data_IF_652908438067
#
_entry.id   IF_652908438067
#
_cell.length_a   1.000
_cell.length_b   1.000
_cell.length_c   1.000
_cell.angle_alpha   90.00
_cell.angle_beta   90.00
_cell.angle_gamma   90.00
#
_symmetry.space_group_name_H-M   'P 1'
#
loop_
_entity.id
_entity.type
_entity.pdbx_description
1 polymer ?
#
# COMPACT_ATOMS: atom_id res chain seq x y z
N UNK A 1 24.13 -23.63 -25.10
CA UNK A 1 23.17 -23.36 -23.77
C UNK A 1 23.93 -22.72 -22.39
N UNK A 2 25.31 -22.75 -22.46
CA UNK A 2 25.80 -22.09 -21.38
C UNK A 2 26.12 -20.73 -20.82
N UNK A 3 25.99 -20.14 -22.08
CA UNK A 3 26.12 -18.72 -21.73
C UNK A 3 25.10 -17.99 -20.97
N UNK A 4 23.76 -18.31 -20.75
CA UNK A 4 22.59 -17.82 -19.70
C UNK A 4 23.24 -18.11 -18.06
N UNK A 5 23.54 -19.16 -17.52
CA UNK A 5 23.32 -19.84 -16.13
C UNK A 5 24.59 -19.31 -15.69
N UNK A 6 25.80 -18.21 -15.98
CA UNK A 6 26.48 -17.46 -15.44
C UNK A 6 25.77 -15.88 -15.54
N UNK A 7 25.06 -15.41 -16.30
CA UNK A 7 25.12 -13.89 -16.10
C UNK A 7 24.60 -13.52 -14.93
N UNK A 8 23.70 -14.20 -14.06
CA UNK A 8 23.03 -13.42 -12.82
C UNK A 8 23.99 -13.54 -11.63
N UNK A 9 24.77 -14.79 -11.84
CA UNK A 9 26.07 -14.83 -10.81
C UNK A 9 27.09 -13.58 -10.73
N UNK A 10 27.15 -13.49 -12.39
CA UNK A 10 28.24 -12.17 -12.65
C UNK A 10 27.68 -10.93 -12.14
N UNK A 11 26.78 -10.59 -12.15
CA UNK A 11 25.75 -9.53 -12.16
C UNK A 11 25.80 -9.34 -10.35
N UNK A 12 25.29 -10.13 -9.89
CA UNK A 12 25.32 -10.36 -8.05
C UNK A 12 26.63 -10.01 -7.84
N UNK A 13 27.86 -10.78 -8.11
CA UNK A 13 29.35 -10.37 -7.66
C UNK A 13 29.78 -9.19 -7.78
N UNK A 14 29.42 -8.63 -8.99
CA UNK A 14 29.88 -7.49 -9.47
C UNK A 14 29.74 -5.97 -8.48
N UNK A 15 28.27 -6.23 -8.20
CA UNK A 15 28.14 -5.25 -6.94
C UNK A 15 29.15 -5.47 -5.78
N UNK A 16 29.46 -6.19 -5.20
CA UNK A 16 30.01 -6.82 -4.28
C UNK A 16 31.59 -7.37 -4.00
N UNK A 17 31.89 -7.34 -5.19
CA UNK A 17 33.44 -7.30 -5.58
C UNK A 17 34.25 -6.95 -6.56
N UNK A 18 34.07 -5.03 -5.87
CA UNK A 18 33.97 -4.56 -7.02
C UNK A 18 35.79 -4.44 -7.45
N UNK A 19 35.90 -3.73 -8.87
CA UNK A 19 37.63 -3.66 -9.65
C UNK A 19 38.09 -5.01 -9.94
N UNK A 20 37.66 -6.26 -9.76
CA UNK A 20 37.89 -7.56 -10.04
C UNK A 20 36.93 -8.01 -11.00
N UNK A 21 38.33 -9.41 -12.15
CA UNK A 21 36.62 -9.86 -12.73
C UNK A 21 36.29 -10.60 -12.13
N UNK A 22 34.87 -10.72 -12.44
CA UNK A 22 34.40 -12.03 -11.51
C UNK A 22 33.68 -13.44 -12.23
N UNK A 23 34.22 -12.81 -13.10
CA UNK A 23 33.59 -14.06 -14.24
C UNK A 23 34.66 -16.00 -13.66
N UNK A 24 35.24 -15.52 -13.51
CA UNK A 24 36.61 -17.06 -12.95
C UNK A 24 35.28 -17.50 -11.34
N UNK A 25 35.26 -16.53 -10.35
CA UNK A 25 34.62 -16.67 -9.10
C UNK A 25 33.29 -17.34 -9.31
N UNK A 26 32.49 -16.50 -10.82
CA UNK A 26 31.17 -17.10 -10.27
C UNK A 26 30.97 -18.45 -11.03
N UNK A 27 31.82 -18.95 -11.85
CA UNK A 27 32.00 -20.47 -12.50
C UNK A 27 32.87 -21.41 -11.32
N UNK A 28 33.31 -20.85 -10.40
CA UNK A 28 33.61 -22.01 -9.05
C UNK A 28 32.72 -21.82 -8.39
N UNK A 29 31.80 -21.14 -8.33
CA UNK A 29 30.37 -20.93 -7.19
C UNK A 29 29.60 -21.95 -7.88
N UNK A 30 29.44 -21.88 -9.13
CA UNK A 30 28.03 -22.63 -9.66
C UNK A 30 28.67 -23.82 -9.84
N UNK A 31 30.24 -24.14 -10.31
CA UNK A 31 30.75 -25.56 -9.92
C UNK A 31 30.54 -26.49 -9.03
N UNK A 32 31.18 -25.60 -7.82
CA UNK A 32 30.85 -26.31 -6.76
C UNK A 32 29.49 -26.66 -5.98
N UNK A 33 28.67 -25.45 -6.19
CA UNK A 33 27.39 -25.60 -5.59
C UNK A 33 26.48 -26.09 -6.54
N UNK A 34 26.85 -26.78 -7.71
CA UNK A 34 25.89 -27.08 -8.75
C UNK A 34 24.72 -25.99 -9.29
N UNK A 35 24.53 -25.05 -8.79
CA UNK A 35 23.44 -24.06 -9.53
C UNK A 35 23.35 -22.61 -8.74
N UNK A 36 22.95 -21.43 -9.37
CA UNK A 36 23.21 -19.96 -8.51
C UNK A 36 22.34 -20.43 -7.64
N UNK A 37 21.22 -21.11 -7.33
CA UNK A 37 20.02 -20.91 -6.55
C UNK A 37 20.53 -21.70 -5.36
N UNK A 38 21.59 -22.73 -5.41
CA UNK A 38 22.35 -23.80 -4.48
C UNK A 38 23.47 -22.89 -4.09
N UNK A 39 24.06 -21.87 -5.01
CA UNK A 39 24.75 -20.95 -3.95
C UNK A 39 24.01 -19.54 -2.83
N UNK A 40 23.15 -19.36 -3.55
CA UNK A 40 22.38 -18.43 -2.67
C UNK A 40 21.32 -18.93 -1.42
N UNK A 41 21.37 -20.39 -1.33
CA UNK A 41 21.10 -21.22 -0.06
C UNK A 41 22.42 -22.06 0.45
N UNK A 42 23.20 -21.60 -0.07
CA UNK A 42 24.44 -21.68 0.70
C UNK A 42 24.84 -21.78 2.13
N UNK A 43 25.33 -22.18 2.90
CA UNK A 43 25.52 -21.64 4.83
C UNK A 43 27.06 -20.77 4.29
N UNK A 44 27.30 -19.92 4.98
CA UNK A 44 28.04 -18.59 4.87
C UNK A 44 29.52 -19.29 4.96
N UNK A 45 29.52 -20.38 5.76
CA UNK A 45 31.04 -20.63 6.10
C UNK A 45 31.39 -21.85 5.02
N UNK A 46 30.49 -22.27 4.11
CA UNK A 46 30.54 -23.12 2.75
C UNK A 46 31.10 -22.25 1.76
N UNK A 47 30.34 -21.27 1.80
CA UNK A 47 30.70 -19.93 0.22
C UNK A 47 32.08 -19.77 1.01
N UNK A 48 32.38 -19.26 2.36
CA UNK A 48 33.71 -18.82 2.58
C UNK A 48 34.78 -19.29 2.37
N UNK A 49 34.49 -20.95 2.28
CA UNK A 49 35.57 -22.09 1.34
C UNK A 49 36.49 -21.63 0.54
N UNK A 50 35.12 -20.93 -0.47
CA UNK A 50 36.03 -20.67 -1.99
C UNK A 50 36.82 -19.34 -2.11
N UNK A 51 38.06 -19.36 -2.37
CA UNK A 51 38.90 -18.21 -2.52
C UNK A 51 38.37 -17.11 -3.36
N UNK A 52 38.32 -16.18 -2.69
CA UNK A 52 37.90 -14.97 -2.98
C UNK A 52 36.46 -14.16 -2.68
N UNK A 53 36.15 -15.21 -2.16
CA UNK A 53 34.72 -14.55 -0.65
C UNK A 53 34.92 -14.50 -0.04
N UNK A 54 34.21 -13.04 0.39
CA UNK A 54 34.62 -12.24 1.46
C UNK A 54 33.49 -12.53 2.26
N UNK A 55 33.23 -12.10 3.83
CA UNK A 55 31.91 -12.56 5.07
C UNK A 55 31.19 -11.57 4.36
N UNK A 56 31.19 -10.78 3.37
CA UNK A 56 30.58 -9.16 3.46
C UNK A 56 29.91 -9.81 1.97
N UNK A 57 30.34 -10.67 1.15
CA UNK A 57 30.27 -11.32 -0.52
C UNK A 57 29.47 -12.20 0.01
N UNK A 58 29.63 -13.69 1.15
CA UNK A 58 28.72 -14.32 1.57
C UNK A 58 27.47 -13.78 1.85
N UNK A 59 27.48 -13.09 2.88
CA UNK A 59 26.42 -12.24 3.49
C UNK A 59 25.22 -11.60 2.65
N UNK A 60 25.89 -11.04 1.42
CA UNK A 60 25.33 -10.45 0.35
C UNK A 60 24.17 -11.43 -0.18
N UNK A 61 25.24 -12.76 -1.07
CA UNK A 61 24.69 -13.61 -1.65
C UNK A 61 23.23 -14.76 -0.63
N UNK A 62 23.67 -15.14 -0.04
CA UNK A 62 22.47 -15.88 0.88
C UNK A 62 21.43 -14.62 1.64
N UNK A 63 21.85 -13.07 1.72
CA UNK A 63 20.52 -12.27 1.95
C UNK A 63 19.65 -11.87 0.60
N UNK A 64 20.14 -12.22 -0.39
CA UNK A 64 19.00 -12.00 -1.93
C UNK A 64 18.03 -12.74 -1.92
N UNK A 65 17.84 -13.88 -1.49
CA UNK A 65 16.51 -14.75 -1.29
C UNK A 65 15.68 -14.06 -0.23
N UNK A 66 15.99 -13.54 0.69
CA UNK A 66 15.56 -12.79 2.07
C UNK A 66 14.51 -12.24 1.50
N UNK A 67 15.91 -11.00 0.72
CA UNK A 67 14.79 -9.88 0.03
C UNK A 67 14.12 -10.14 -1.08
N UNK A 68 14.32 -11.05 -2.14
CA UNK A 68 13.45 -11.33 -2.56
C UNK A 68 11.78 -12.00 -2.38
N UNK A 69 11.91 -12.94 -1.28
CA UNK A 69 11.12 -13.45 -0.38
C UNK A 69 10.05 -12.45 0.14
N UNK A 70 10.91 -11.27 0.71
CA UNK A 70 10.00 -10.15 1.00
C UNK A 70 9.73 -9.14 0.19
N UNK A 71 9.79 -9.13 -1.06
CA UNK A 71 9.74 -8.09 -2.48
C UNK A 71 8.41 -9.16 -2.87
N UNK A 72 8.81 -9.93 -2.90
CA UNK A 72 7.30 -11.03 -3.48
C UNK A 72 6.02 -11.37 -2.21
N UNK A 73 6.54 -11.50 -1.23
CA UNK A 73 5.34 -10.73 -0.18
C UNK A 73 4.76 -9.78 -0.69
N UNK A 74 5.34 -7.93 -0.26
CA UNK A 74 4.83 -6.86 -0.35
C UNK A 74 4.14 -7.12 -2.06
N UNK A 75 4.31 -7.91 -2.84
CA UNK A 75 3.95 -7.74 -4.53
C UNK A 75 2.65 -8.73 -4.39
N UNK A 76 2.71 -9.78 -3.51
CA UNK A 76 1.62 -10.36 -3.69
C UNK A 76 1.06 -10.63 -2.52
N UNK A 77 1.23 -9.37 -1.43
CA UNK A 77 0.19 -8.75 -0.59
C UNK A 77 -0.84 -8.57 -1.61
N UNK A 78 -1.40 -9.25 -2.25
CA UNK A 78 -2.26 -8.77 -3.14
C UNK A 78 -3.03 -7.37 -2.86
N UNK A 79 -2.59 -6.49 -3.67
CA UNK A 79 -3.02 -4.92 -3.89
C UNK A 79 -4.75 -5.37 -4.08
N UNK A 80 -5.18 -6.03 -3.16
CA UNK A 80 -6.33 -6.21 -2.85
C UNK A 80 -7.52 -5.13 -3.87
N UNK A 81 -9.03 -5.66 -4.44
CA UNK A 81 -9.55 -5.08 -4.62
C UNK A 81 -10.58 -4.57 -3.64
N UNK A 82 -11.19 -3.47 -3.46
CA UNK A 82 -12.59 -2.66 -2.69
C UNK A 82 -13.27 -2.97 -3.52
N UNK A 83 -14.58 -3.61 -4.01
CA UNK A 83 -15.70 -3.06 -4.49
C UNK A 83 -16.88 -3.07 -3.93
N UNK A 84 -16.96 -3.24 -2.37
CA UNK A 84 -17.71 -2.99 -1.22
C UNK A 84 -17.26 -2.58 -0.08
N UNK A 85 -18.36 -2.42 1.00
CA UNK A 85 -18.10 -2.00 2.20
C UNK A 85 -17.69 -3.14 3.22
N UNK A 86 -17.94 -4.43 2.71
CA UNK A 86 -17.62 -5.57 3.71
C UNK A 86 -15.74 -5.50 3.11
N UNK A 87 -15.76 -5.57 2.42
CA UNK A 87 -14.13 -5.88 1.64
C UNK A 87 -13.19 -4.91 2.22
N UNK A 88 -13.98 -3.77 2.09
CA UNK A 88 -13.43 -2.33 3.01
C UNK A 88 -13.26 -2.32 4.59
N UNK A 89 -14.42 -2.77 5.19
CA UNK A 89 -14.40 -3.34 6.75
C UNK A 89 -13.07 -4.34 7.16
N UNK A 90 -13.26 -5.59 6.28
CA UNK A 90 -12.22 -6.57 6.73
C UNK A 90 -10.77 -5.81 5.95
N UNK A 91 -10.49 -5.48 5.37
CA UNK A 91 -9.17 -4.18 5.55
C UNK A 91 -8.69 -4.04 5.84
N UNK A 92 -10.18 -2.76 6.92
CA UNK A 92 -9.79 -2.10 7.74
C UNK A 92 -9.17 -2.80 9.11
N UNK A 93 -10.11 -3.78 9.37
CA UNK A 93 -10.20 -4.43 10.31
C UNK A 93 -8.74 -5.15 10.00
N UNK A 94 -7.80 -5.90 9.53
CA UNK A 94 -6.52 -6.21 9.38
C UNK A 94 -5.25 -4.71 9.51
N UNK A 95 -5.81 -3.74 8.88
CA UNK A 95 -5.29 -2.53 8.87
C UNK A 95 -5.00 -2.09 10.23
N UNK A 96 -6.26 -2.07 11.44
CA UNK A 96 -6.48 -1.85 12.72
C UNK A 96 -5.74 -2.95 13.55
N UNK A 97 -5.39 -3.90 13.55
CA UNK A 97 -5.17 -5.28 14.51
C UNK A 97 -4.47 -4.95 15.51
N UNK A 98 -4.75 -4.90 16.72
CA UNK A 98 -3.79 -4.47 17.89
C UNK A 98 -3.15 -3.00 17.67
N UNK A 99 -3.59 -2.08 16.61
CA UNK A 99 -3.98 -0.77 17.19
C UNK A 99 -4.87 -0.28 18.41
N UNK A 100 -4.18 0.41 19.45
CA UNK A 100 -4.30 1.17 20.95
C UNK A 100 -4.63 2.45 20.75
N UNK A 101 -4.40 3.27 19.45
CA UNK A 101 -4.67 4.54 19.26
C UNK A 101 -5.20 4.85 17.98
N UNK A 102 -6.41 5.91 17.91
CA UNK A 102 -6.83 6.28 16.45
C UNK A 102 -5.25 6.55 15.37
N UNK A 103 -5.90 5.92 14.70
CA UNK A 103 -5.01 6.12 13.74
C UNK A 103 -5.78 6.29 12.29
N UNK A 104 -5.85 7.42 11.41
CA UNK A 104 -6.80 7.30 9.53
C UNK A 104 -5.29 6.93 8.67
N UNK A 105 -6.14 6.13 7.90
CA UNK A 105 -5.38 5.94 6.81
C UNK A 105 -6.20 6.07 5.04
N UNK A 106 -5.76 6.13 4.27
CA UNK A 106 -5.89 6.81 2.95
C UNK A 106 -5.57 5.69 2.16
N UNK A 107 -6.99 5.21 1.74
CA UNK A 107 -6.92 3.97 0.61
C UNK A 107 -6.73 4.53 -0.62
N UNK A 108 -5.83 4.46 -1.40
CA UNK A 108 -6.13 5.02 -2.79
C UNK A 108 -6.02 3.84 -3.94
N UNK A 109 -7.08 4.05 -4.93
CA UNK A 109 -7.79 3.40 -5.60
C UNK A 109 -7.66 3.57 -7.30
N UNK A 110 -7.49 2.59 -7.72
CA UNK A 110 -7.68 2.83 -9.43
C UNK A 110 -9.72 3.02 -9.61
N UNK A 111 -9.61 3.00 -11.23
CA UNK A 111 -11.25 2.93 -11.62
C UNK A 111 -11.98 1.85 -11.47
N UNK A 112 -11.13 1.02 -11.23
CA UNK A 112 -11.09 -0.75 -11.27
C UNK A 112 -11.55 -1.46 -9.69
N UNK A 113 -11.46 -0.41 -8.98
CA UNK A 113 -11.27 -0.03 -7.42
C UNK A 113 -9.48 -0.97 -6.87
N UNK A 114 -8.87 -1.48 -7.60
CA UNK A 114 -7.77 -1.84 -7.66
C UNK A 114 -7.08 -1.29 -6.61
N UNK A 115 -6.87 -1.18 -5.21
CA UNK A 115 -5.40 -0.60 -4.13
C UNK A 115 -4.21 -0.15 -4.95
N UNK A 116 -4.03 0.89 -5.08
CA UNK A 116 -2.30 1.20 -5.38
C UNK A 116 -1.63 1.27 -4.20
N UNK A 117 -2.13 1.96 -3.11
CA UNK A 117 -1.64 2.20 -1.82
C UNK A 117 -1.94 2.80 -0.67
N UNK A 118 -1.55 2.80 0.44
CA UNK A 118 -2.33 2.71 1.69
C UNK A 118 -1.13 3.81 2.56
N UNK A 119 -1.92 5.09 3.06
CA UNK A 119 -1.29 5.65 3.40
C UNK A 119 -1.49 6.44 4.96
N UNK A 120 -0.99 6.28 5.88
CA UNK A 120 -0.98 6.74 7.08
C UNK A 120 -1.03 8.62 7.04
N UNK A 121 -2.35 8.85 7.28
CA UNK A 121 -2.45 10.42 7.52
C UNK A 121 -2.50 11.05 8.86
N UNK A 122 -2.72 10.03 10.17
CA UNK A 122 -3.02 10.71 10.93
C UNK A 122 -2.46 9.41 12.18
N UNK A 123 -2.44 9.81 13.36
CA UNK A 123 -2.21 9.19 14.51
C UNK A 123 -2.57 9.61 15.69
N UNK A 124 -3.46 9.54 16.86
CA UNK A 124 -3.72 10.16 17.59
C UNK A 124 -5.52 10.52 17.50
N UNK A 125 -5.79 11.53 18.59
CA UNK A 125 -7.42 11.81 18.43
C UNK A 125 -7.93 12.70 17.13
N UNK A 126 -8.76 12.22 16.31
CA UNK A 126 -9.12 12.89 14.96
C UNK A 126 -9.22 14.19 15.08
N UNK A 127 -8.05 15.28 15.18
CA UNK A 127 -9.24 16.57 15.09
C UNK A 127 -8.76 17.46 13.75
N UNK A 128 -9.49 18.16 13.46
CA UNK A 128 -9.82 19.21 12.06
C UNK A 128 -7.71 19.37 11.44
N UNK A 129 -7.15 19.27 12.75
CA UNK A 129 -5.36 19.85 12.40
C UNK A 129 -4.65 18.84 11.88
N UNK A 130 -5.30 17.08 12.32
CA UNK A 130 -4.62 16.32 12.53
C UNK A 130 -4.73 15.82 10.83
N UNK A 131 -6.08 15.59 10.17
CA UNK A 131 -6.56 14.98 9.28
C UNK A 131 -6.57 15.87 8.07
N UNK A 132 -5.08 16.20 7.65
CA UNK A 132 -4.86 17.49 6.64
C UNK A 132 -5.19 16.92 5.01
N UNK A 133 -6.27 17.68 4.72
CA UNK A 133 -6.76 17.43 3.17
C UNK A 133 -5.58 17.84 2.31
N UNK A 134 -5.03 18.72 2.50
CA UNK A 134 -3.52 18.71 1.57
C UNK A 134 -2.56 17.67 1.96
N UNK A 135 -2.54 16.85 2.90
CA UNK A 135 -1.83 15.80 2.75
C UNK A 135 -2.34 14.17 1.98
N UNK A 136 -3.89 14.52 2.32
CA UNK A 136 -4.58 13.19 1.24
C UNK A 136 -4.31 14.05 -0.53
N UNK A 137 -4.50 14.97 -0.42
CA UNK A 137 -4.40 15.27 -2.05
C UNK A 137 -3.37 15.19 -2.42
N UNK A 138 -1.65 15.76 -1.85
CA UNK A 138 -1.15 15.09 -1.83
C UNK A 138 -0.16 13.32 -2.32
N UNK A 139 -1.29 13.08 -1.37
CA UNK A 139 -0.82 11.13 -1.61
C UNK A 139 -1.54 11.15 -3.03
N UNK A 140 -2.73 11.36 -3.19
CA UNK A 140 -3.98 11.18 -4.74
C UNK A 140 -2.95 11.49 -5.68
N UNK A 141 -2.33 12.95 -5.63
CA UNK A 141 -1.59 13.56 -6.93
C UNK A 141 0.07 12.19 -7.22
N UNK A 142 0.77 12.25 -5.89
CA UNK A 142 1.70 10.77 -6.25
C UNK A 142 1.22 9.82 -6.81
N UNK A 143 0.11 9.28 -6.67
CA UNK A 143 0.00 7.71 -7.13
C UNK A 143 -0.98 8.33 -8.46
N UNK A 144 -1.80 9.60 -9.07
CA UNK A 144 -2.27 9.71 -10.15
C UNK A 144 -3.63 8.74 -10.04
N UNK A 145 -4.12 8.92 -8.65
CA UNK A 145 -5.81 8.21 -8.41
C UNK A 145 -6.55 9.39 -8.32
N UNK A 146 -7.84 9.25 -8.69
CA UNK A 146 -8.88 10.02 -8.43
C UNK A 146 -9.95 9.42 -6.98
N UNK A 147 -9.97 8.16 -7.03
CA UNK A 147 -10.90 7.43 -6.08
C UNK A 147 -9.92 7.28 -4.39
N UNK A 148 -10.37 7.01 -3.76
CA UNK A 148 -9.92 7.01 -2.29
C UNK A 148 -11.00 6.60 -1.85
N UNK A 149 -10.52 5.53 -0.45
CA UNK A 149 -11.63 5.29 1.04
C UNK A 149 -10.79 5.85 1.91
N UNK A 150 -11.47 6.73 2.83
CA UNK A 150 -10.54 6.74 4.36
C UNK A 150 -11.29 5.92 5.27
N UNK A 151 -10.40 5.14 5.99
CA UNK A 151 -10.46 4.74 6.86
C UNK A 151 -9.72 4.80 8.20
N UNK A 152 -10.53 4.95 9.21
CA UNK A 152 -10.19 5.10 10.95
C UNK A 152 -10.94 4.05 11.68
N UNK A 153 -9.72 3.93 12.61
CA UNK A 153 -10.41 3.58 13.95
C UNK A 153 -10.56 3.88 15.63
N UNK A 154 -11.87 3.02 15.80
CA UNK A 154 -12.04 3.74 17.22
C UNK A 154 -11.86 2.44 18.16
N UNK A 155 -10.73 2.78 18.45
CA UNK A 155 -10.40 1.81 19.80
C UNK A 155 -11.04 1.36 21.14
N UNK A 156 -11.83 2.44 21.21
CA UNK A 156 -13.20 2.53 22.74
C UNK A 156 -14.49 1.54 22.05
N UNK A 157 -14.29 1.32 20.94
CA UNK A 157 -15.35 0.04 20.43
C UNK A 157 -16.78 0.27 19.92
N UNK A 158 -16.84 1.78 19.84
CA UNK A 158 -18.59 2.17 18.67
C UNK A 158 -18.05 2.94 17.88
N UNK A 159 -18.87 2.14 17.11
CA UNK A 159 -18.40 2.38 15.51
C UNK A 159 -19.70 3.30 15.03
N UNK A 160 -19.48 5.27 15.82
CA UNK A 160 -20.44 5.86 15.70
C UNK A 160 -19.50 6.89 15.39
N UNK A 161 -19.80 8.18 14.31
CA UNK A 161 -19.31 8.77 13.82
C UNK A 161 -19.39 10.24 14.75
N UNK A 162 -18.08 11.07 15.48
CA UNK A 162 -17.90 12.39 16.03
C UNK A 162 -18.09 13.66 14.72
N UNK A 163 -18.82 14.29 15.15
CA UNK A 163 -19.22 15.57 14.69
C UNK A 163 -17.97 16.34 14.09
N UNK A 164 -16.69 15.65 14.86
CA UNK A 164 -15.53 16.22 13.90
C UNK A 164 -15.47 15.58 12.74
N UNK A 165 -15.75 14.05 12.69
CA UNK A 165 -15.36 13.10 11.65
C UNK A 165 -16.03 13.35 10.42
N UNK A 166 -18.39 13.56 10.94
CA UNK A 166 -18.56 14.51 9.67
C UNK A 166 -18.43 15.56 8.75
N UNK A 167 -17.78 16.43 10.02
CA UNK A 167 -16.97 17.79 8.74
C UNK A 167 -15.56 17.44 8.33
N UNK A 168 -15.07 17.00 8.89
CA UNK A 168 -13.85 16.22 8.21
C UNK A 168 -14.19 15.14 6.60
N UNK A 169 -15.43 14.50 6.71
CA UNK A 169 -15.79 14.19 5.41
C UNK A 169 -16.45 15.00 4.49
N UNK A 170 -17.23 16.21 5.31
CA UNK A 170 -18.45 16.96 4.60
C UNK A 170 -17.11 17.62 3.66
N UNK A 171 -15.60 18.40 4.29
CA UNK A 171 -14.43 18.83 3.91
C UNK A 171 -13.99 18.42 2.77
N UNK A 172 -13.37 17.21 3.45
CA UNK A 172 -12.99 16.59 2.01
C UNK A 172 -13.55 15.99 0.35
N UNK A 173 -15.10 15.60 0.91
CA UNK A 173 -16.20 15.31 -0.28
C UNK A 173 -15.93 17.05 -1.41
N UNK A 174 -16.45 18.03 -0.31
CA UNK A 174 -16.09 19.69 -1.19
C UNK A 174 -14.85 19.62 -1.80
N UNK A 175 -13.67 19.35 -1.26
CA UNK A 175 -12.19 19.53 -1.78
C UNK A 175 -12.36 18.60 -3.10
N UNK A 176 -12.41 17.22 -2.97
CA UNK A 176 -12.47 16.84 -3.79
C UNK A 176 -13.08 16.52 -5.17
N UNK A 177 -14.09 16.98 -5.02
CA UNK A 177 -15.71 17.29 -6.13
C UNK A 177 -14.50 18.52 -6.58
N UNK A 178 -14.12 19.43 -7.10
CA UNK A 178 -13.29 20.64 -7.18
C UNK A 178 -12.33 19.76 -8.26
N UNK A 179 -11.77 18.82 -7.68
CA UNK A 179 -10.57 18.26 -8.44
C UNK A 179 -10.90 16.94 -9.00
N UNK A 180 -12.10 16.63 -9.31
CA UNK A 180 -12.59 15.52 -10.15
C UNK A 180 -12.27 14.42 -9.43
N UNK A 181 -11.77 14.52 -8.23
CA UNK A 181 -11.86 13.08 -7.56
C UNK A 181 -12.98 12.85 -6.57
N UNK A 182 -12.77 11.72 -5.88
CA UNK A 182 -14.26 11.37 -5.03
C UNK A 182 -13.61 10.28 -4.01
N UNK A 183 -14.23 10.72 -2.85
CA UNK A 183 -14.68 9.98 -1.94
C UNK A 183 -15.33 8.96 -2.04
N UNK A 184 -14.97 7.47 -1.99
CA UNK A 184 -15.73 6.22 -1.99
C UNK A 184 -16.36 5.98 -0.94
N UNK A 185 -15.54 6.12 -0.16
CA UNK A 185 -16.24 5.77 1.49
C UNK A 185 -15.40 6.48 2.69
N UNK A 186 -16.31 7.05 3.65
CA UNK A 186 -14.95 7.35 4.56
C UNK A 186 -15.48 6.12 6.10
N UNK A 187 -15.14 5.37 6.13
CA UNK A 187 -15.25 4.19 7.72
C UNK A 187 -14.78 4.16 9.08
N UNK A 188 -15.38 4.25 10.08
CA UNK A 188 -14.98 3.98 11.03
C UNK A 188 -15.52 2.17 11.26
N UNK A 189 -13.66 1.85 11.52
CA UNK A 189 -13.51 0.52 12.22
C UNK A 189 -13.66 -0.06 13.40
N UNK A 190 -14.16 -0.76 13.88
CA UNK A 190 -14.45 -0.94 15.31
C UNK A 190 -13.78 -2.55 15.04
N UNK A 191 -13.49 -3.75 16.53
CA UNK A 191 -13.15 -4.89 16.48
C UNK A 191 -14.27 -5.54 15.46
N UNK A 192 -15.80 -5.33 16.02
CA UNK A 192 -16.86 -5.82 16.02
C UNK A 192 -17.98 -5.04 14.85
N UNK A 193 -17.79 -4.02 14.32
CA UNK A 193 -18.70 -3.29 13.82
C UNK A 193 -18.15 -2.19 13.38
N UNK A 194 -18.70 -1.74 12.18
CA UNK A 194 -18.48 -0.54 11.71
C UNK A 194 -19.26 0.39 11.36
N UNK A 195 -18.68 1.63 11.12
CA UNK A 195 -20.03 2.78 10.57
C UNK A 195 -19.25 2.84 8.96
N UNK A 196 -20.19 3.36 7.85
CA UNK A 196 -19.87 3.36 6.81
C UNK A 196 -20.76 5.14 6.60
N UNK A 197 -19.57 5.99 6.02
CA UNK A 197 -20.37 7.56 6.18
C UNK A 197 -21.38 7.47 4.36
N UNK A 198 -21.11 6.60 3.77
CA UNK A 198 -21.36 6.05 1.90
C UNK A 198 -22.49 5.16 2.75
N UNK A 199 -22.85 4.54 3.57
CA UNK A 199 -24.14 3.70 3.68
C UNK A 199 -25.26 4.98 4.57
N UNK A 200 -24.79 5.53 5.21
CA UNK A 200 -25.73 6.67 5.83
C UNK A 200 -26.08 7.83 4.81
N UNK A 201 -25.44 7.57 3.81
CA UNK A 201 -25.80 8.65 2.72
C UNK A 201 -24.84 10.06 2.68
N UNK A 202 -24.75 10.11 3.86
CA UNK A 202 -23.61 11.94 4.36
C UNK A 202 -22.90 12.61 3.11
N UNK A 203 -22.48 11.10 2.62
CA UNK A 203 -21.31 11.57 1.18
C UNK A 203 -22.43 11.85 -0.12
N UNK A 204 -23.31 11.35 -0.14
CA UNK A 204 -24.26 11.72 -1.40
C UNK A 204 -24.94 12.74 -1.69
N UNK A 205 -25.67 12.87 0.26
CA UNK A 205 -26.03 14.44 0.31
C UNK A 205 -24.85 15.34 0.16
N UNK A 206 -23.67 15.23 0.16
CA UNK A 206 -22.69 16.24 -0.10
C UNK A 206 -22.54 16.51 -1.69
N UNK A 207 -22.67 15.33 -2.37
CA UNK A 207 -22.44 15.24 -4.13
C UNK A 207 -23.87 16.11 -4.06
N UNK A 208 -24.68 16.24 -3.59
CA UNK A 208 -26.33 16.69 -3.67
C UNK A 208 -26.40 17.75 -3.63
N UNK A 209 -25.45 18.75 -2.63
CA UNK A 209 -25.51 20.14 -2.30
C UNK A 209 -24.59 20.74 -3.09
N UNK A 210 -23.37 20.25 -3.71
CA UNK A 210 -22.34 20.64 -4.59
C UNK A 210 -23.15 20.84 -5.61
N UNK A 211 -23.59 19.65 -5.98
CA UNK A 211 -24.54 19.82 -7.80
C UNK A 211 -25.29 21.09 -7.59
N UNK A 212 -26.20 21.26 -6.83
CA UNK A 212 -26.65 22.38 -6.47
C UNK A 212 -26.64 23.41 -6.53
N UNK A 213 -25.36 24.12 -5.68
CA UNK A 213 -24.08 24.99 -5.89
C UNK A 213 -23.88 25.56 -6.80
N UNK A 214 -23.39 24.18 -7.29
CA UNK A 214 -22.56 24.93 -9.36
C UNK A 214 -23.31 24.23 -10.25
N UNK A 215 -24.51 24.45 -10.16
CA UNK A 215 -25.52 24.81 -11.22
C UNK A 215 -25.37 23.30 -12.24
N UNK A 216 -25.47 22.09 -12.16
CA UNK A 216 -25.33 21.48 -12.85
C UNK A 216 -24.09 20.80 -14.04
N UNK A 217 -23.09 22.25 -13.21
CA UNK A 217 -21.91 21.84 -14.04
C UNK A 217 -20.93 20.78 -14.42
N UNK A 218 -20.94 20.13 -15.51
CA UNK A 218 -20.52 18.83 -16.26
C UNK A 218 -19.38 18.85 -15.39
N UNK A 219 -18.84 18.82 -14.65
CA UNK A 219 -17.06 19.17 -13.82
C UNK A 219 -17.62 17.98 -12.29
N UNK A 220 -18.60 18.44 -11.51
CA UNK A 220 -19.31 17.53 -10.82
C UNK A 220 -20.04 16.31 -10.52
N UNK A 221 -19.16 15.35 -11.58
CA UNK A 221 -20.29 13.64 -11.33
C UNK A 221 -19.99 13.20 -9.95
N UNK A 222 -21.25 12.75 -9.67
CA UNK A 222 -21.33 11.52 -8.51
C UNK A 222 -20.21 10.23 -9.05
N UNK A 223 -19.30 9.77 -7.99
CA UNK A 223 -18.77 9.01 -8.25
C UNK A 223 -19.07 7.57 -9.35
N UNK A 224 -19.43 7.36 -10.23
CA UNK A 224 -19.06 6.22 -11.09
C UNK A 224 -18.87 5.09 -10.28
N UNK A 225 -18.24 5.68 -8.82
CA UNK A 225 -17.91 4.14 -8.33
C UNK A 225 -19.14 2.73 -8.04
N UNK A 226 -18.15 1.89 -8.89
CA UNK A 226 -19.26 0.75 -8.62
C UNK A 226 -19.11 -0.08 -7.16
N UNK A 227 -19.03 0.65 -6.09
CA UNK A 227 -18.82 0.44 -4.92
C UNK A 227 -20.81 -0.41 -4.85
N UNK A 228 -20.60 -1.91 -5.30
CA UNK A 228 -21.70 -2.47 -5.13
C UNK A 228 -22.07 -2.59 -3.63
N UNK A 229 -23.73 -2.27 -3.10
CA UNK A 229 -24.60 -2.58 -2.26
C UNK A 229 -24.70 -3.72 -1.75
N UNK A 230 -24.18 -4.92 -2.56
CA UNK A 230 -24.38 -6.85 -2.49
C UNK A 230 -23.27 -6.94 -1.72
#
# INVERSE_FOLDING_TARGET
>A
TGVQTCALPIYALTFVVPFKDVNPLAHELVKTFGSFGAVLEADIEDLKQIKGISDVTACFLTSLPKIFNFYEKEKNNKVGKICNYLEAYEYGQKLFKGKTCEEVYLISLLATNKIVGVDKISEGTCNESNCSIRKITDCMSRRKVANIILLHNHPNGLAEPSEEDKKVTKALVYALAITGSHLIDHMIICDNSYYSFKQDHLIDDCYLEISKIFGGAKGVQQPKARYSDD
#
